data_IF_890372703598
#
_entry.id   IF_890372703598
#
_cell.length_a   1.000
_cell.length_b   1.000
_cell.length_c   1.000
_cell.angle_alpha   90.00
_cell.angle_beta   90.00
_cell.angle_gamma   90.00
#
_symmetry.space_group_name_H-M   'P 1'
#
loop_
_entity.id
_entity.type
_entity.pdbx_description
1 polymer ?
#
# COMPACT_ATOMS: atom_id res chain seq x y z
N UNK A 1 -6.34 2.96 -0.84
CA UNK A 1 -5.20 2.16 -0.64
C UNK A 1 -4.96 2.28 0.59
N UNK A 2 -4.83 1.04 1.69
CA UNK A 2 -4.56 0.83 2.98
C UNK A 2 -2.81 0.44 3.03
N UNK A 3 -2.23 0.82 3.62
CA UNK A 3 -0.60 0.15 4.14
C UNK A 3 -0.81 -0.63 5.68
N UNK A 4 0.27 -1.40 5.86
CA UNK A 4 0.25 -1.64 7.35
C UNK A 4 1.76 -1.66 8.14
N UNK A 5 1.33 -0.40 8.81
CA UNK A 5 2.50 0.17 9.74
C UNK A 5 3.22 0.89 9.25
N UNK A 6 4.88 0.91 8.78
CA UNK A 6 5.76 1.67 8.37
C UNK A 6 6.08 1.05 7.76
N UNK A 7 5.31 0.21 6.56
CA UNK A 7 5.05 0.33 5.04
C UNK A 7 4.89 1.23 4.56
N UNK A 8 3.83 2.15 5.39
CA UNK A 8 3.12 3.86 4.59
C UNK A 8 4.64 4.48 4.44
N UNK A 9 6.05 4.19 4.11
CA UNK A 9 7.21 4.78 4.28
C UNK A 9 6.16 6.49 2.72
N UNK A 10 7.18 6.08 1.70
CA UNK A 10 7.31 6.96 1.08
C UNK A 10 6.24 6.70 -0.14
N UNK A 11 5.27 5.47 -0.16
CA UNK A 11 4.34 5.11 -0.95
C UNK A 11 3.29 6.10 -1.36
N UNK A 12 2.82 6.64 -0.34
CA UNK A 12 1.51 7.85 -0.52
C UNK A 12 2.17 9.12 -1.51
N UNK A 13 3.40 9.21 -0.79
CA UNK A 13 4.29 10.41 -1.88
C UNK A 13 4.46 10.25 -2.95
N UNK A 14 5.06 9.22 -3.61
CA UNK A 14 5.13 8.64 -4.45
C UNK A 14 4.46 8.65 -5.60
N UNK A 15 2.68 7.79 -4.87
CA UNK A 15 1.29 7.93 -5.67
C UNK A 15 0.90 9.24 -6.29
N UNK A 16 1.08 10.25 -5.37
CA UNK A 16 0.43 11.35 -6.21
C UNK A 16 1.47 12.27 -6.95
N UNK A 17 2.98 11.96 -7.14
CA UNK A 17 3.92 12.73 -7.72
C UNK A 17 3.75 11.47 -9.27
N UNK A 18 3.77 10.58 -9.83
CA UNK A 18 2.90 9.71 -10.32
C UNK A 18 2.01 10.24 -11.69
N UNK A 19 2.76 10.35 -12.93
CA UNK A 19 1.53 10.90 -13.90
C UNK A 19 0.63 9.41 -14.45
N UNK A 20 1.51 8.12 -13.97
CA UNK A 20 0.79 7.09 -14.02
C UNK A 20 1.25 6.33 -12.46
N UNK A 21 0.22 5.71 -12.12
CA UNK A 21 0.39 5.32 -10.72
C UNK A 21 -0.04 3.82 -10.61
N UNK A 22 0.46 3.15 -10.43
CA UNK A 22 0.21 1.31 -10.64
C UNK A 22 0.59 0.66 -9.20
N UNK A 23 -0.38 0.15 -8.33
CA UNK A 23 -0.34 -0.11 -7.30
C UNK A 23 0.07 -1.51 -7.46
N UNK A 24 1.04 -2.43 -6.28
CA UNK A 24 0.68 -3.59 -5.70
C UNK A 24 0.53 -3.97 -4.86
N UNK A 25 -1.28 -5.10 -4.34
CA UNK A 25 -1.14 -4.88 -3.49
C UNK A 25 -1.26 -6.30 -2.77
N UNK A 26 -1.37 -6.90 -1.66
CA UNK A 26 -1.91 -8.29 -1.21
C UNK A 26 -3.03 -8.39 -1.25
N UNK A 27 -4.09 -7.54 -1.08
CA UNK A 27 -5.66 -8.10 -1.18
C UNK A 27 -5.87 -6.81 -1.59
N UNK A 28 -7.16 -7.21 -2.76
CA UNK A 28 -8.18 -6.16 -3.62
C UNK A 28 -9.46 -6.79 -3.11
N UNK A 29 -10.17 -6.06 -2.84
CA UNK A 29 -11.68 -5.92 -1.56
C UNK A 29 -12.73 -4.67 -2.57
N UNK A 30 -13.52 -5.32 -2.19
CA UNK A 30 -14.42 -4.57 -3.27
C UNK A 30 -15.16 -3.25 -2.72
N UNK A 31 -15.52 -2.09 -3.56
CA UNK A 31 -15.98 -0.79 -3.25
C UNK A 31 -16.75 -1.05 -1.66
N UNK A 32 -16.26 0.01 -0.80
CA UNK A 32 -17.05 -0.16 0.19
C UNK A 32 -16.69 -1.04 1.07
N UNK A 33 -16.05 -1.83 0.97
CA UNK A 33 -15.47 -2.44 2.05
C UNK A 33 -14.25 -2.07 3.12
N UNK A 34 -13.48 -1.27 2.56
CA UNK A 34 -12.64 0.11 3.50
C UNK A 34 -13.22 0.95 3.98
N UNK A 35 -12.90 1.22 5.33
CA UNK A 35 -14.08 2.27 5.99
C UNK A 35 -12.52 3.43 5.30
N UNK A 36 -13.74 4.69 4.80
CA UNK A 36 -12.73 5.80 4.44
C UNK A 36 -12.14 6.49 4.91
N UNK A 37 -12.56 6.54 6.36
CA UNK A 37 -11.35 7.14 7.19
C UNK A 37 -10.19 6.52 7.38
N UNK A 38 -10.09 5.00 7.18
CA UNK A 38 -8.53 3.97 7.18
C UNK A 38 -7.90 3.88 5.98
N UNK A 39 -8.77 5.30 4.63
CA UNK A 39 -7.88 5.35 3.63
C UNK A 39 -6.41 6.39 3.59
N UNK A 40 -5.43 5.57 3.62
CA UNK A 40 -3.92 6.32 3.31
C UNK A 40 -3.98 7.04 2.32
N UNK A 41 -4.18 6.31 0.96
CA UNK A 41 -3.97 7.10 0.01
C UNK A 41 -5.29 7.16 -1.11
N UNK A 42 -5.75 8.22 -1.61
CA UNK A 42 -7.41 8.24 -2.02
C UNK A 42 -6.85 7.59 -3.44
N UNK A 43 -8.17 6.53 -4.08
CA UNK A 43 -8.43 6.14 -4.96
C UNK A 43 -7.88 6.87 -6.53
N UNK A 44 -7.98 8.30 -6.27
CA UNK A 44 -7.39 9.52 -7.44
C UNK A 44 -6.54 9.22 -7.84
N UNK A 45 -5.31 8.81 -6.75
CA UNK A 45 -3.92 8.76 -7.52
C UNK A 45 -3.43 7.57 -7.67
N UNK A 46 -4.53 6.44 -8.27
CA UNK A 46 -4.23 5.25 -8.86
C UNK A 46 -4.57 5.25 -10.06
N UNK A 47 -4.17 5.00 -10.50
CA UNK A 47 -4.68 4.17 -12.27
C UNK A 47 -4.77 2.94 -12.16
N UNK A 48 -3.78 2.01 -11.44
CA UNK A 48 -4.02 0.66 -11.36
C UNK A 48 -3.43 0.33 -10.67
N UNK A 49 -4.34 -1.73 -9.90
CA UNK A 49 -4.06 -2.56 -9.39
C UNK A 49 -3.56 -3.57 -9.95
N UNK A 50 -2.41 -4.03 -9.38
CA UNK A 50 -2.20 -5.32 -9.24
C UNK A 50 -2.01 -6.32 -8.01
N UNK A 51 -2.63 -7.61 -8.04
CA UNK A 51 -2.50 -8.57 -6.95
C UNK A 51 -1.33 -9.02 -7.05
N UNK A 52 -0.26 -9.07 -5.86
CA UNK A 52 1.50 -9.61 -5.70
C UNK A 52 1.23 -10.67 -4.85
N UNK A 53 2.09 -11.38 -5.08
CA UNK A 53 2.84 -12.04 -3.37
C UNK A 53 4.08 -11.58 -3.49
N UNK A 54 4.15 -10.98 -2.15
CA UNK A 54 5.80 -10.90 -1.59
C UNK A 54 6.76 -11.22 -0.61
N UNK A 55 7.50 -11.53 -0.69
CA UNK A 55 8.79 -12.57 0.28
C UNK A 55 8.71 -11.61 1.45
N UNK A 56 8.53 -10.26 1.30
CA UNK A 56 8.86 -9.13 3.11
C UNK A 56 10.15 -9.55 3.50
N UNK A 57 10.98 -9.70 2.80
CA UNK A 57 12.44 -9.58 3.50
C UNK A 57 12.59 -9.28 4.39
N UNK A 58 13.29 -9.20 5.59
CA UNK A 58 13.92 -8.69 7.14
C UNK A 58 15.04 -8.46 6.96
N UNK A 59 15.93 -7.64 6.85
CA UNK A 59 17.53 -6.94 6.72
C UNK A 59 17.62 -7.27 7.89
N UNK A 60 17.23 -6.99 9.26
CA UNK A 60 18.09 -7.37 10.48
C UNK A 60 16.80 -7.51 11.35
N UNK A 61 16.65 -9.32 11.89
CA UNK A 61 15.72 -9.45 12.47
C UNK A 61 15.91 -9.30 14.46
N UNK A 62 16.31 -8.58 15.05
CA UNK A 62 16.04 -8.19 16.32
C UNK A 62 15.06 -9.04 17.29
N UNK A 63 15.28 -10.08 17.80
CA UNK A 63 14.57 -10.67 19.04
C UNK A 63 15.12 -10.11 20.12
N UNK A 64 14.04 -10.00 21.05
CA UNK A 64 14.27 -9.59 22.76
C UNK A 64 14.82 -11.03 23.15
N UNK A 65 15.85 -10.94 24.50
CA UNK A 65 16.54 -11.58 24.70
C UNK A 65 15.78 -12.40 25.85
#
# INVERSE_FOLDING_TARGET
>A
VVYRHTAQNFNPLVATAGRITVVEVEEIVEPGELDPTQIHTPGIYVDRIIQGRFEKRLEKRTLRA
#
